data_IF_484839770318
#
_entry.id   IF_484839770318
#
_cell.length_a   1.000
_cell.length_b   1.000
_cell.length_c   1.000
_cell.angle_alpha   90.00
_cell.angle_beta   90.00
_cell.angle_gamma   90.00
#
_symmetry.space_group_name_H-M   'P 1'
#
loop_
_entity.id
_entity.type
_entity.pdbx_description
1 polymer ?
#
# COMPACT_ATOMS: atom_id res chain seq x y z
N UNK A 1 -17.58 10.62 17.65
CA UNK A 1 -17.73 9.63 17.07
C UNK A 1 -17.62 8.55 17.07
N UNK A 2 -16.89 8.35 18.09
CA UNK A 2 -16.21 7.11 18.87
C UNK A 2 -15.92 6.02 18.04
N UNK A 3 -15.78 6.00 16.20
CA UNK A 3 -15.47 4.97 14.93
C UNK A 3 -14.15 5.12 15.05
N UNK A 4 -13.26 3.79 15.23
CA UNK A 4 -12.24 3.77 14.41
C UNK A 4 -12.38 3.68 12.46
N UNK A 5 -11.52 5.02 12.48
CA UNK A 5 -11.66 4.71 10.74
C UNK A 5 -11.01 3.76 10.22
N UNK A 6 -11.07 3.16 8.75
CA UNK A 6 -10.46 2.52 7.73
C UNK A 6 -9.93 3.40 7.03
N UNK A 7 -8.82 3.06 6.24
CA UNK A 7 -8.67 3.88 5.38
C UNK A 7 -7.66 2.82 4.56
N UNK A 8 -8.34 2.95 2.83
CA UNK A 8 -8.46 1.94 2.24
C UNK A 8 -7.37 2.60 0.90
N UNK A 9 -6.63 2.91 0.89
CA UNK A 9 -5.68 3.34 -0.49
C UNK A 9 -5.65 2.22 -1.22
N UNK A 10 -6.59 1.52 -1.79
CA UNK A 10 -6.20 0.84 -2.99
C UNK A 10 -5.57 1.00 -4.45
N UNK A 11 -4.84 -0.02 -4.71
CA UNK A 11 -3.36 0.12 -5.89
C UNK A 11 -4.11 -1.15 -6.78
N UNK A 12 -4.58 -0.58 -7.49
CA UNK A 12 -4.94 -1.84 -8.48
C UNK A 12 -3.35 -2.67 -9.41
N UNK A 13 -3.56 -3.74 -9.31
CA UNK A 13 -2.29 -4.68 -9.46
C UNK A 13 -2.99 -4.97 -11.13
N UNK A 14 -3.64 -4.09 -12.03
CA UNK A 14 -3.17 -3.99 -13.15
C UNK A 14 -2.50 -3.88 -13.84
N UNK A 15 -2.25 -4.26 -14.85
CA UNK A 15 -1.25 -3.96 -16.38
C UNK A 15 0.42 -5.45 -16.32
N UNK A 16 1.22 -4.54 -16.48
CA UNK A 16 2.41 -5.26 -16.75
C UNK A 16 3.85 -4.37 -15.86
N UNK A 17 3.36 -4.00 -14.93
CA UNK A 17 4.28 -2.87 -14.05
C UNK A 17 4.98 -3.99 -13.22
N UNK A 18 6.66 -3.49 -12.99
CA UNK A 18 7.40 -4.34 -12.53
C UNK A 18 6.70 -3.88 -10.85
N UNK A 19 7.71 -4.93 -9.78
CA UNK A 19 7.35 -4.93 -8.55
C UNK A 19 8.24 -3.60 -8.28
N UNK A 20 9.10 -3.49 -8.38
CA UNK A 20 9.74 -1.90 -8.00
C UNK A 20 8.69 -0.55 -8.11
N UNK A 21 8.12 -1.10 -9.55
CA UNK A 21 7.53 0.30 -9.89
C UNK A 21 5.78 0.10 -8.75
N UNK A 22 5.27 -0.66 -8.53
CA UNK A 22 4.28 -1.17 -6.97
C UNK A 22 4.90 -0.38 -6.35
N UNK A 23 6.25 -0.94 -5.80
CA UNK A 23 6.51 -0.33 -4.24
C UNK A 23 6.32 1.28 -4.69
N UNK A 24 7.33 1.91 -5.39
CA UNK A 24 7.35 3.33 -5.29
C UNK A 24 6.06 3.66 -5.46
N UNK A 25 4.92 3.26 -6.46
CA UNK A 25 3.76 3.97 -6.27
C UNK A 25 3.00 4.01 -4.94
N UNK A 26 3.26 2.57 -4.33
CA UNK A 26 2.85 2.51 -2.98
C UNK A 26 3.36 3.07 -1.91
N UNK A 27 4.74 3.68 -1.78
CA UNK A 27 5.42 4.55 -0.75
C UNK A 27 4.33 5.99 -1.12
N UNK A 28 4.63 6.24 -2.10
CA UNK A 28 4.01 8.11 -2.77
C UNK A 28 2.67 7.78 -2.16
N UNK A 29 1.71 7.18 -2.22
CA UNK A 29 0.42 7.36 -1.75
C UNK A 29 0.33 6.60 -0.04
N UNK A 30 1.21 5.83 0.43
CA UNK A 30 1.10 6.12 1.92
C UNK A 30 1.10 7.12 2.60
N UNK A 31 2.41 7.63 2.42
CA UNK A 31 3.04 9.29 2.61
C UNK A 31 1.91 10.23 2.26
N UNK A 32 1.45 9.97 1.22
CA UNK A 32 -0.04 11.53 0.78
C UNK A 32 -0.85 11.18 1.83
N UNK A 33 -1.42 10.20 2.20
CA UNK A 33 -2.28 9.35 2.52
C UNK A 33 -1.98 9.76 4.27
N UNK A 34 -0.74 9.51 4.93
CA UNK A 34 -0.33 10.20 6.49
C UNK A 34 -0.12 11.70 6.53
N UNK A 35 0.61 12.26 5.08
CA UNK A 35 0.58 13.78 5.52
C UNK A 35 -0.77 14.54 4.94
N UNK A 36 -1.98 13.95 4.37
CA UNK A 36 -3.55 14.30 4.82
C UNK A 36 -4.03 13.73 5.80
N UNK A 37 -3.60 12.96 6.68
CA UNK A 37 -4.63 12.30 7.82
C UNK A 37 -3.54 13.40 8.80
N UNK A 38 -2.72 13.89 8.98
CA UNK A 38 -1.72 14.65 9.75
C UNK A 38 -2.67 16.03 9.76
N UNK A 39 -2.67 16.48 8.27
CA UNK A 39 -3.24 17.99 7.78
C UNK A 39 -4.73 18.49 8.55
N UNK A 40 -5.30 17.04 8.67
CA UNK A 40 -6.54 16.58 9.46
C UNK A 40 -6.76 16.94 11.03
N UNK A 41 -5.66 16.67 11.78
CA UNK A 41 -5.31 16.73 12.57
C UNK A 41 -5.93 15.01 13.12
N UNK A 42 -6.07 13.95 12.57
CA UNK A 42 -6.34 12.83 12.69
C UNK A 42 -5.47 11.75 13.75
N UNK A 43 -6.34 11.43 14.76
CA UNK A 43 -5.83 10.44 15.14
C UNK A 43 -5.02 9.33 15.12
N UNK A 44 -3.81 8.99 14.50
CA UNK A 44 -3.50 7.88 14.03
C UNK A 44 -3.53 6.48 14.57
N UNK A 45 -3.27 6.40 15.99
CA UNK A 45 -3.43 5.23 16.69
C UNK A 45 -4.34 4.93 16.87
N UNK A 46 -5.73 5.55 16.41
CA UNK A 46 -6.71 5.57 16.48
C UNK A 46 -7.46 4.92 15.13
N UNK A 47 -6.53 4.69 14.22
CA UNK A 47 -7.17 4.40 12.75
C UNK A 47 -6.10 2.70 12.48
N UNK A 48 -6.69 2.41 11.37
CA UNK A 48 -6.50 1.18 10.38
C UNK A 48 -6.48 1.63 9.48
N UNK A 49 -5.32 0.47 8.92
CA UNK A 49 -4.72 0.85 7.25
C UNK A 49 -5.17 -0.47 6.73
N UNK A 50 -5.96 -0.53 5.53
CA UNK A 50 -6.01 -1.58 4.94
C UNK A 50 -5.52 -1.28 3.42
N UNK A 51 -3.83 -1.18 3.27
CA UNK A 51 -2.97 -1.05 2.28
C UNK A 51 -3.18 -2.53 1.03
N UNK A 52 -3.31 -2.38 -0.55
CA UNK A 52 -2.74 -3.27 -0.88
C UNK A 52 -1.55 -3.90 -0.53
N UNK A 53 -1.03 -5.20 -1.09
CA UNK A 53 0.40 -5.64 -0.57
C UNK A 53 0.80 -5.29 -1.98
N UNK A 54 2.31 -4.83 -2.12
CA UNK A 54 3.10 -4.63 -3.38
C UNK A 54 3.34 -6.49 -3.78
N UNK A 55 2.58 -5.75 -5.13
CA UNK A 55 2.79 -6.76 -6.19
C UNK A 55 3.10 -6.42 -7.43
N UNK A 56 3.92 -7.22 -8.46
CA UNK A 56 3.74 -6.75 -9.83
C UNK A 56 2.91 -7.08 -10.76
N UNK A 57 2.65 -6.16 -12.00
CA UNK A 57 1.74 -6.34 -12.32
C UNK A 57 0.59 -7.93 -12.60
N UNK A 58 -0.93 -8.21 -12.79
CA UNK A 58 -1.00 -9.36 -12.93
C UNK A 58 -0.85 -9.84 -14.53
N UNK A 59 -0.59 -8.62 -15.51
CA UNK A 59 -0.16 -9.30 -16.84
C UNK A 59 1.06 -10.16 -16.93
N UNK A 60 2.41 -10.15 -15.90
CA UNK A 60 3.47 -10.61 -16.00
C UNK A 60 3.74 -11.94 -15.45
N UNK A 61 2.56 -12.93 -15.36
CA UNK A 61 2.85 -14.00 -14.76
C UNK A 61 3.77 -14.77 -15.16
N UNK A 62 4.25 -16.02 -14.27
CA UNK A 62 3.90 -16.52 -12.99
C UNK A 62 4.80 -15.92 -11.72
N UNK A 63 3.60 -15.58 -10.84
CA UNK A 63 3.43 -15.24 -9.64
C UNK A 63 4.48 -16.51 -8.78
N UNK A 64 5.86 -16.16 -8.57
CA UNK A 64 6.18 -16.80 -7.48
C UNK A 64 6.21 -16.54 -6.00
N UNK A 65 5.55 -17.76 -5.32
CA UNK A 65 4.79 -17.16 -3.75
C UNK A 65 5.82 -16.87 -2.84
N UNK A 66 7.29 -16.77 -3.08
CA UNK A 66 8.52 -16.29 -2.04
C UNK A 66 8.33 -14.62 -2.44
N UNK A 67 8.16 -13.99 -3.80
CA UNK A 67 7.72 -12.49 -4.20
C UNK A 67 6.97 -11.85 -3.64
N UNK A 68 5.71 -12.40 -3.04
CA UNK A 68 4.69 -11.92 -2.21
C UNK A 68 4.83 -11.33 -1.02
N UNK A 69 5.61 -12.10 -0.33
CA UNK A 69 6.04 -11.79 1.27
C UNK A 69 7.26 -11.03 1.33
N UNK A 70 8.11 -11.04 -0.18
CA UNK A 70 8.98 -10.16 0.52
C UNK A 70 9.05 -8.26 0.28
N UNK A 71 7.78 -8.11 -0.18
CA UNK A 71 7.78 -6.51 -0.91
C UNK A 71 7.17 -6.02 0.52
N UNK A 72 6.36 -6.90 1.46
CA UNK A 72 6.12 -6.12 2.76
C UNK A 72 7.07 -6.02 3.39
N UNK A 73 8.05 -6.26 3.61
CA UNK A 73 9.56 -6.59 4.50
C UNK A 73 10.31 -6.36 4.22
N UNK A 74 10.89 -6.01 2.68
CA UNK A 74 12.27 -5.25 1.80
C UNK A 74 12.81 -4.23 2.43
N UNK A 75 13.58 -3.79 3.04
CA UNK A 75 14.57 -2.60 3.64
C UNK A 75 14.07 -1.43 2.99
N UNK A 76 13.52 -0.77 3.80
CA UNK A 76 13.65 1.01 4.40
C UNK A 76 14.99 1.54 4.66
#
# INVERSE_FOLDING_TARGET
>A
HGIVPIVEPEILPDGDHDLKRCQYVTEKVLAAVYKALSDHHVYLEGTLLKPNMVTAGHSRLPWRLSQLFAALFLPL
#
